data_IF_672649260147
#
_entry.id   IF_672649260147
#
_cell.length_a   1.000
_cell.length_b   1.000
_cell.length_c   1.000
_cell.angle_alpha   90.00
_cell.angle_beta   90.00
_cell.angle_gamma   90.00
#
_symmetry.space_group_name_H-M   'P 1'
#
loop_
_entity.id
_entity.type
_entity.pdbx_description
1 polymer ?
#
# COMPACT_ATOMS: atom_id res chain seq x y z
N UNK A 1 -47.35 54.22 -5.28
CA UNK A 1 -46.60 53.20 -4.65
C UNK A 1 -47.91 51.94 -4.14
N UNK A 2 -47.82 51.23 -4.28
CA UNK A 2 -48.53 49.90 -3.60
C UNK A 2 -48.07 49.66 -2.67
N UNK A 3 -48.31 49.23 -1.22
CA UNK A 3 -48.46 49.10 -0.35
C UNK A 3 -48.12 47.31 -0.16
N UNK A 4 -47.14 46.41 -0.05
CA UNK A 4 -47.44 45.39 -0.33
C UNK A 4 -48.02 44.75 1.25
N UNK A 5 -49.02 43.70 0.74
CA UNK A 5 -49.91 43.02 2.00
C UNK A 5 -48.89 42.97 3.06
N UNK A 6 -49.41 42.71 4.06
CA UNK A 6 -47.84 42.35 5.56
C UNK A 6 -47.87 40.76 5.56
N UNK A 7 -49.05 39.97 4.87
CA UNK A 7 -49.09 38.58 4.86
C UNK A 7 -48.44 38.20 3.79
N UNK A 8 -47.84 38.84 2.73
CA UNK A 8 -46.75 39.10 2.09
C UNK A 8 -45.63 38.73 2.41
N UNK A 9 -44.94 39.67 2.96
CA UNK A 9 -43.89 40.34 3.71
C UNK A 9 -43.50 39.29 4.79
N UNK A 10 -44.50 38.95 5.61
CA UNK A 10 -44.56 37.72 6.30
C UNK A 10 -43.48 36.49 5.96
N UNK A 11 -44.20 36.10 4.86
CA UNK A 11 -44.49 34.60 3.94
C UNK A 11 -42.88 34.71 3.87
N UNK A 12 -42.33 36.02 2.92
CA UNK A 12 -40.91 35.95 2.44
C UNK A 12 -39.99 36.15 3.40
N UNK A 13 -40.46 36.78 4.15
CA UNK A 13 -39.17 36.62 5.55
C UNK A 13 -39.09 34.79 6.11
N UNK A 14 -40.26 34.47 6.17
CA UNK A 14 -39.81 32.94 6.86
C UNK A 14 -39.84 32.36 5.86
N UNK A 15 -39.81 32.02 4.57
CA UNK A 15 -38.87 31.46 3.05
C UNK A 15 -37.69 31.52 3.20
N UNK A 16 -37.23 33.00 3.49
CA UNK A 16 -35.88 33.15 3.32
C UNK A 16 -34.86 32.80 5.07
N UNK A 17 -35.62 32.80 5.95
CA UNK A 17 -34.94 32.45 7.26
C UNK A 17 -35.37 30.55 7.22
N UNK A 18 -36.02 29.72 6.45
CA UNK A 18 -35.85 28.59 5.88
C UNK A 18 -35.35 28.38 4.90
N UNK A 19 -34.43 28.85 3.98
CA UNK A 19 -33.67 28.82 2.81
C UNK A 19 -32.41 28.67 3.46
N UNK A 20 -31.86 29.79 4.39
CA UNK A 20 -30.77 29.78 5.00
C UNK A 20 -30.70 28.44 5.81
N UNK A 21 -31.35 28.23 6.76
CA UNK A 21 -31.68 26.88 7.71
C UNK A 21 -31.20 26.12 6.86
N UNK A 22 -31.73 25.19 5.61
CA UNK A 22 -31.66 24.75 4.73
C UNK A 22 -29.85 24.22 4.28
N UNK A 23 -29.43 25.87 3.65
CA UNK A 23 -28.01 25.62 3.18
C UNK A 23 -26.94 25.96 3.99
N UNK A 24 -27.15 25.93 5.40
CA UNK A 24 -26.64 25.70 6.89
C UNK A 24 -26.46 24.39 7.37
N UNK A 25 -27.73 23.64 7.13
CA UNK A 25 -27.59 22.43 7.32
C UNK A 25 -27.34 21.63 6.54
N UNK A 26 -26.95 21.97 5.02
CA UNK A 26 -26.02 21.35 3.17
C UNK A 26 -24.74 21.70 4.00
N UNK A 27 -24.54 22.70 4.60
CA UNK A 27 -22.63 23.09 4.82
C UNK A 27 -22.43 21.97 5.59
N UNK A 28 -22.86 22.01 6.71
CA UNK A 28 -22.94 20.94 8.08
C UNK A 28 -22.51 19.81 7.24
N UNK A 29 -23.56 19.02 7.35
CA UNK A 29 -23.65 17.87 6.86
C UNK A 29 -22.06 17.55 5.39
N UNK A 30 -22.47 18.27 4.90
CA UNK A 30 -20.93 17.95 3.85
C UNK A 30 -19.41 18.28 4.85
N UNK A 31 -19.39 19.14 5.51
CA UNK A 31 -18.37 19.43 6.30
C UNK A 31 -18.00 17.85 7.29
N UNK A 32 -18.95 17.54 7.58
CA UNK A 32 -18.92 16.31 8.52
C UNK A 32 -18.91 14.71 7.13
N UNK A 33 -19.23 15.16 6.44
CA UNK A 33 -19.13 13.73 5.23
C UNK A 33 -18.00 14.09 4.86
N UNK A 34 -17.64 15.45 4.34
CA UNK A 34 -15.81 15.45 4.46
C UNK A 34 -14.38 15.20 5.10
N UNK A 35 -14.99 15.33 6.35
CA UNK A 35 -14.06 14.70 7.43
C UNK A 35 -14.40 12.93 7.66
N UNK A 36 -15.88 12.78 7.55
CA UNK A 36 -15.73 11.20 8.09
C UNK A 36 -14.79 10.44 6.71
N UNK A 37 -15.02 10.91 5.47
CA UNK A 37 -14.32 10.50 4.39
C UNK A 37 -12.66 10.48 4.38
N UNK A 38 -12.51 11.71 5.00
CA UNK A 38 -10.60 11.83 5.36
C UNK A 38 -10.30 10.84 6.35
N UNK A 39 -11.27 10.77 7.47
CA UNK A 39 -10.94 9.71 8.56
C UNK A 39 -10.70 8.36 8.14
N UNK A 40 -11.43 7.90 7.20
CA UNK A 40 -11.81 6.99 6.49
C UNK A 40 -10.25 6.50 5.89
N UNK A 41 -10.26 7.62 4.82
CA UNK A 41 -9.38 7.35 3.84
C UNK A 41 -7.83 7.28 4.54
N UNK A 42 -7.50 8.10 5.40
CA UNK A 42 -6.27 7.56 6.49
C UNK A 42 -6.29 6.40 7.19
N UNK A 43 -7.51 5.67 7.46
CA UNK A 43 -7.28 4.32 8.07
C UNK A 43 -6.70 3.39 6.84
N UNK A 44 -7.60 3.41 5.61
CA UNK A 44 -7.01 3.38 4.71
C UNK A 44 -5.77 2.85 4.33
N UNK A 45 -4.88 4.27 4.64
CA UNK A 45 -3.20 4.64 4.14
C UNK A 45 -2.21 4.02 5.00
N UNK A 46 -3.08 4.11 6.94
CA UNK A 46 -2.33 3.46 7.70
C UNK A 46 -2.63 1.70 7.83
N UNK A 47 -3.39 1.34 7.22
CA UNK A 47 -3.45 -0.05 7.09
C UNK A 47 -3.06 -0.38 5.55
N UNK A 48 -2.32 0.03 4.64
CA UNK A 48 -1.96 -0.48 3.58
C UNK A 48 -0.07 -0.43 4.06
N UNK A 49 -0.02 0.76 5.05
CA UNK A 49 1.15 0.76 6.00
C UNK A 49 1.92 -0.16 6.70
N UNK A 50 0.94 -0.65 7.44
CA UNK A 50 1.01 -1.59 8.61
C UNK A 50 1.11 -2.98 7.32
N UNK A 51 0.42 -3.27 6.23
CA UNK A 51 0.96 -4.04 5.44
C UNK A 51 2.26 -4.38 4.75
N UNK A 52 2.75 -3.20 4.28
CA UNK A 52 4.46 -2.99 3.64
C UNK A 52 4.98 -2.97 4.74
N UNK A 53 5.15 -2.80 6.07
CA UNK A 53 6.10 -3.19 7.24
C UNK A 53 5.71 -4.41 7.44
N UNK A 54 4.78 -5.12 7.77
CA UNK A 54 5.24 -6.78 7.48
C UNK A 54 5.50 -6.80 6.85
N UNK A 55 4.91 -7.08 5.56
CA UNK A 55 5.98 -7.41 4.21
C UNK A 55 7.55 -7.48 4.34
N UNK A 56 8.20 -6.20 4.41
CA UNK A 56 9.48 -5.73 4.26
C UNK A 56 10.09 -6.51 5.66
N UNK A 57 9.25 -6.60 7.03
CA UNK A 57 10.08 -7.22 8.15
C UNK A 57 9.94 -9.14 7.79
N UNK A 58 8.98 -9.19 7.12
CA UNK A 58 8.95 -10.90 6.72
C UNK A 58 10.50 -11.05 5.82
N UNK A 59 10.15 -10.24 4.71
CA UNK A 59 11.24 -10.18 3.65
C UNK A 59 12.81 -10.03 3.95
N UNK A 60 13.16 -9.03 5.18
CA UNK A 60 14.72 -8.83 6.00
C UNK A 60 14.77 -10.69 6.33
N UNK A 61 13.95 -10.63 7.10
CA UNK A 61 14.15 -11.86 7.96
C UNK A 61 14.44 -13.13 7.27
N UNK A 62 13.41 -13.85 6.45
CA UNK A 62 13.56 -14.47 5.21
C UNK A 62 14.99 -14.16 4.27
N UNK A 63 15.60 -12.91 3.72
CA UNK A 63 16.67 -12.80 3.32
C UNK A 63 18.27 -13.35 4.39
N UNK A 64 17.65 -12.55 5.64
CA UNK A 64 19.09 -13.49 6.13
C UNK A 64 19.30 -14.64 6.39
N UNK A 65 18.13 -15.49 6.36
CA UNK A 65 18.43 -16.42 6.22
C UNK A 65 18.84 -16.90 4.75
N UNK A 66 18.01 -17.03 3.93
CA UNK A 66 18.63 -17.65 2.83
C UNK A 66 19.82 -16.99 2.33
N UNK A 67 20.54 -15.83 2.56
CA UNK A 67 21.80 -15.39 2.63
C UNK A 67 23.09 -16.48 3.26
N UNK A 68 22.50 -16.89 4.64
CA UNK A 68 23.25 -17.88 5.78
C UNK A 68 23.47 -19.01 4.83
N UNK A 69 22.44 -19.18 4.17
CA UNK A 69 22.43 -20.43 3.74
C UNK A 69 23.15 -20.84 2.43
N UNK A 70 22.82 -19.70 1.55
CA UNK A 70 23.73 -19.37 0.20
C UNK A 70 25.14 -19.51 0.60
N UNK A 71 25.61 -18.47 1.75
CA UNK A 71 26.96 -18.44 1.95
C UNK A 71 27.72 -20.14 2.58
N UNK A 72 26.45 -20.73 3.17
CA UNK A 72 27.04 -22.42 3.35
C UNK A 72 27.42 -23.46 2.46
N UNK A 73 26.14 -22.74 1.21
CA UNK A 73 26.19 -23.86 0.14
C UNK A 73 27.54 -23.33 -0.57
N UNK A 74 27.44 -22.47 -1.19
CA UNK A 74 28.77 -21.96 -1.98
C UNK A 74 30.28 -22.17 -0.94
N UNK A 75 30.01 -22.52 -0.06
CA UNK A 75 31.76 -22.32 0.48
C UNK A 75 31.68 -23.84 0.68
N UNK A 76 30.86 -25.02 0.53
CA UNK A 76 30.67 -26.14 0.20
C UNK A 76 30.79 -27.13 -1.20
N UNK A 77 30.14 -25.60 -1.88
CA UNK A 77 30.28 -25.96 -3.89
C UNK A 77 30.76 -24.40 -4.60
N UNK A 78 31.63 -24.21 -4.65
CA UNK A 78 31.98 -22.51 -4.80
C UNK A 78 31.68 -22.47 -6.81
N UNK A 79 31.43 -23.58 -7.12
CA UNK A 79 30.84 -23.45 -8.53
C UNK A 79 29.60 -22.90 -8.90
N UNK A 80 28.46 -23.14 -7.81
CA UNK A 80 27.33 -22.61 -7.14
C UNK A 80 27.13 -21.15 -6.17
N UNK A 81 27.57 -20.50 -7.27
CA UNK A 81 27.69 -18.53 -7.46
C UNK A 81 25.96 -18.33 -8.00
N UNK A 82 25.83 -17.02 -7.84
CA UNK A 82 24.68 -16.19 -8.41
C UNK A 82 23.69 -15.54 -7.70
N UNK A 83 22.74 -15.53 -8.12
CA UNK A 83 21.61 -15.36 -7.79
C UNK A 83 21.08 -16.29 -6.22
N UNK A 84 20.72 -16.15 -4.57
CA UNK A 84 20.13 -16.71 -3.97
C UNK A 84 19.19 -17.95 -4.03
N UNK A 85 17.94 -17.36 -5.58
CA UNK A 85 16.98 -18.78 -5.49
C UNK A 85 17.87 -19.89 -6.40
N UNK A 86 18.73 -19.32 -7.34
CA UNK A 86 19.47 -20.14 -8.28
C UNK A 86 20.57 -21.40 -7.28
N UNK A 87 21.25 -20.77 -6.25
CA UNK A 87 21.99 -21.15 -5.54
C UNK A 87 21.16 -22.05 -4.69
N UNK A 88 20.14 -21.77 -3.90
CA UNK A 88 18.87 -22.85 -3.45
C UNK A 88 18.49 -23.61 -4.32
N UNK A 89 17.93 -23.38 -5.18
CA UNK A 89 17.63 -24.51 -6.38
C UNK A 89 18.58 -25.53 -7.34
N UNK A 90 19.98 -25.02 -7.41
CA UNK A 90 20.65 -25.90 -7.87
C UNK A 90 21.51 -26.57 -6.42
N UNK A 91 22.16 -25.88 -5.01
CA UNK A 91 22.42 -26.77 -4.39
C UNK A 91 21.63 -27.48 -3.54
N UNK A 92 20.18 -27.67 -3.69
CA UNK A 92 18.98 -28.02 -2.87
C UNK A 92 19.19 -29.88 -2.85
N UNK A 93 19.95 -30.53 -3.79
CA UNK A 93 20.04 -32.23 -3.84
C UNK A 93 21.10 -32.40 -2.72
N UNK A 94 22.16 -31.62 -2.46
CA UNK A 94 23.27 -31.87 -1.80
C UNK A 94 23.22 -31.38 -0.43
N UNK A 95 22.13 -30.54 0.19
CA UNK A 95 22.07 -30.57 1.05
C UNK A 95 21.29 -31.49 2.34
N UNK A 96 22.20 -31.05 3.33
CA UNK A 96 22.02 -32.04 4.17
C UNK A 96 20.75 -31.69 5.55
N UNK A 97 20.34 -32.68 6.34
CA UNK A 97 19.04 -32.26 7.20
C UNK A 97 18.49 -31.50 7.65
N UNK A 98 19.90 -30.59 8.58
CA UNK A 98 20.06 -29.36 8.82
C UNK A 98 19.33 -28.47 7.71
N UNK A 99 20.53 -28.23 7.03
CA UNK A 99 19.90 -27.12 5.66
C UNK A 99 18.71 -27.55 5.32
N UNK A 100 18.14 -28.34 4.74
CA UNK A 100 16.86 -28.77 4.36
C UNK A 100 15.78 -27.99 5.64
N UNK A 101 15.92 -28.19 6.80
CA UNK A 101 15.05 -27.67 7.77
C UNK A 101 15.22 -26.00 7.42
N UNK A 102 16.42 -25.23 7.22
CA UNK A 102 16.85 -24.15 7.17
C UNK A 102 15.75 -23.34 5.73
N UNK A 103 15.88 -24.57 4.83
CA UNK A 103 15.38 -24.18 3.32
C UNK A 103 13.94 -24.48 3.72
N UNK A 104 13.25 -25.14 4.13
CA UNK A 104 11.92 -25.72 4.84
C UNK A 104 11.72 -24.32 5.31
N UNK A 105 12.15 -23.55 6.35
CA UNK A 105 11.69 -22.26 6.78
C UNK A 105 11.84 -21.32 5.96
N UNK A 106 12.47 -21.04 5.38
CA UNK A 106 13.07 -20.35 3.98
C UNK A 106 11.81 -19.89 3.18
N UNK A 107 11.07 -21.16 2.98
CA UNK A 107 10.25 -21.51 2.08
C UNK A 107 9.01 -21.46 2.61
N UNK A 108 8.84 -21.68 4.02
CA UNK A 108 7.59 -21.13 4.77
C UNK A 108 7.14 -19.54 4.94
N UNK A 109 8.39 -19.06 5.45
CA UNK A 109 8.37 -17.79 4.93
C UNK A 109 7.83 -17.11 4.10
N UNK A 110 8.42 -17.76 2.52
CA UNK A 110 7.60 -17.32 1.45
C UNK A 110 6.45 -17.82 1.27
N UNK A 111 5.66 -18.63 1.42
CA UNK A 111 4.30 -19.20 1.59
C UNK A 111 3.17 -18.49 2.51
N UNK A 112 3.51 -18.70 3.64
CA UNK A 112 3.33 -18.25 4.68
C UNK A 112 2.98 -16.94 5.12
N UNK A 113 3.78 -15.93 4.82
CA UNK A 113 4.12 -14.60 4.99
C UNK A 113 4.02 -13.78 4.09
N UNK A 114 5.22 -14.14 3.27
CA UNK A 114 5.30 -13.35 2.21
C UNK A 114 3.95 -13.27 0.84
N UNK A 115 3.36 -14.27 0.79
CA UNK A 115 2.19 -14.48 -0.24
C UNK A 115 1.40 -13.80 0.03
N UNK A 116 0.61 -14.22 1.64
CA UNK A 116 -0.62 -13.99 1.87
C UNK A 116 -0.75 -12.33 2.47
N UNK A 117 0.67 -11.75 2.59
CA UNK A 117 1.01 -10.67 2.87
C UNK A 117 0.46 -9.41 1.29
N UNK A 118 1.06 -10.03 0.50
CA UNK A 118 1.46 -9.29 -0.66
C UNK A 118 -0.39 -9.58 -1.32
N UNK A 119 -0.69 -10.55 -1.49
CA UNK A 119 -2.13 -10.71 -1.84
C UNK A 119 -3.20 -9.56 -1.31
N UNK A 120 -3.01 -9.32 0.68
CA UNK A 120 -3.79 -8.56 0.89
C UNK A 120 -3.52 -7.10 0.27
N UNK A 121 -2.01 -6.85 -0.11
CA UNK A 121 -1.81 -5.25 -0.54
C UNK A 121 -2.06 -5.05 -1.97
N UNK A 122 -2.44 -6.49 -2.92
CA UNK A 122 -3.10 -6.16 -4.02
C UNK A 122 -4.18 -6.51 -4.28
N UNK A 123 -5.24 -6.72 -3.32
CA UNK A 123 -6.26 -6.57 -2.96
C UNK A 123 -6.98 -4.84 -2.56
N UNK A 124 -5.95 -4.58 -1.42
CA UNK A 124 -6.43 -3.51 -1.59
C UNK A 124 -5.85 -2.41 -2.33
N UNK A 125 -4.75 -2.40 -3.17
CA UNK A 125 -4.49 -1.81 -4.97
C UNK A 125 -5.62 -1.79 -5.70
N UNK A 126 -6.22 -3.02 -5.96
CA UNK A 126 -6.95 -3.27 -7.06
C UNK A 126 -8.35 -2.55 -6.90
N UNK A 127 -9.05 -1.97 -5.26
CA UNK A 127 -10.07 -1.48 -5.03
C UNK A 127 -9.49 0.36 -4.77
N UNK A 128 -8.36 0.72 -4.76
CA UNK A 128 -8.34 1.93 -4.31
C UNK A 128 -8.56 3.42 -5.98
N UNK A 129 -9.60 3.41 -6.09
CA UNK A 129 -9.60 4.32 -7.08
C UNK A 129 -9.66 5.72 -6.92
N UNK A 130 -9.23 6.17 -5.62
CA UNK A 130 -8.39 7.55 -5.13
C UNK A 130 -6.88 7.69 -6.48
N UNK A 131 -6.21 6.57 -6.06
CA UNK A 131 -4.63 7.36 -6.56
C UNK A 131 -5.33 6.57 -8.08
N UNK A 132 -5.54 5.46 -8.51
CA UNK A 132 -6.07 5.84 -9.72
C UNK A 132 -6.26 6.91 -11.02
N UNK A 133 -6.75 7.82 -9.95
CA UNK A 133 -7.13 8.99 -10.82
C UNK A 133 -6.18 10.18 -10.98
N UNK A 134 -5.10 10.10 -9.97
CA UNK A 134 -3.45 10.48 -9.97
C UNK A 134 -3.90 12.04 -9.61
N UNK A 135 -4.93 12.28 -8.37
CA UNK A 135 -4.49 12.75 -7.09
C UNK A 135 -4.49 14.26 -7.55
N UNK A 136 -4.76 15.38 -7.02
CA UNK A 136 -4.68 17.04 -7.19
C UNK A 136 -2.89 17.40 -6.92
N UNK A 137 -2.49 16.96 -5.39
CA UNK A 137 -1.32 17.22 -4.79
C UNK A 137 -0.60 16.31 -5.41
N UNK A 138 0.75 17.36 -5.39
CA UNK A 138 2.20 16.88 -5.68
C UNK A 138 2.79 15.59 -5.26
N UNK A 139 1.90 15.18 -3.57
CA UNK A 139 2.40 14.25 -3.01
C UNK A 139 1.60 13.29 -3.12
N UNK A 140 -0.19 13.57 -3.16
CA UNK A 140 -0.56 12.18 -3.93
C UNK A 140 -0.77 11.84 -5.10
N UNK A 141 0.00 12.65 -6.29
CA UNK A 141 0.59 12.39 -7.77
C UNK A 141 1.82 11.09 -7.55
N UNK A 142 2.60 11.87 -6.61
CA UNK A 142 3.91 10.82 -6.58
C UNK A 142 3.11 9.49 -5.99
N UNK A 143 2.59 9.43 -4.85
CA UNK A 143 1.90 8.63 -4.16
C UNK A 143 1.24 7.92 -5.26
N UNK A 144 0.58 7.94 -6.20
CA UNK A 144 -0.03 7.25 -7.37
C UNK A 144 0.71 6.60 -8.18
N UNK A 145 1.66 6.91 -8.99
CA UNK A 145 2.76 6.15 -9.52
C UNK A 145 3.60 5.21 -9.03
N UNK A 146 4.00 5.21 -7.33
CA UNK A 146 4.36 4.67 -6.88
C UNK A 146 3.69 3.15 -6.21
N UNK A 147 2.44 3.60 -6.44
CA UNK A 147 1.36 2.51 -6.21
C UNK A 147 0.70 1.59 -7.09
N UNK A 148 1.41 2.43 -7.99
CA UNK A 148 1.29 1.47 -9.80
C UNK A 148 2.26 0.44 -9.71
N UNK A 149 3.39 1.22 -10.02
CA UNK A 149 4.86 0.29 -9.81
C UNK A 149 4.64 -0.93 -8.77
N UNK A 150 4.19 -0.14 -7.76
CA UNK A 150 3.70 -1.44 -6.59
C UNK A 150 2.84 -2.61 -7.19
N UNK A 151 1.82 -2.60 -7.45
CA UNK A 151 0.60 -3.03 -8.18
C UNK A 151 1.75 -3.68 -8.89
N UNK A 152 1.96 -3.21 -9.73
CA UNK A 152 3.00 -3.61 -11.01
C UNK A 152 3.99 -5.02 -11.01
N UNK A 153 4.75 -4.69 -9.41
CA UNK A 153 5.53 -5.50 -8.80
C UNK A 153 4.99 -6.81 -8.55
N UNK A 154 4.20 -6.42 -7.34
CA UNK A 154 3.11 -7.42 -6.77
C UNK A 154 2.67 -8.87 -7.68
N UNK A 155 1.99 -8.37 -8.57
CA UNK A 155 1.17 -8.86 -9.75
C UNK A 155 2.24 -10.13 -10.47
N UNK A 156 3.21 -9.54 -10.90
CA UNK A 156 4.53 -10.33 -11.57
C UNK A 156 5.38 -11.15 -10.33
N UNK A 157 5.30 -10.76 -8.89
CA UNK A 157 5.62 -11.42 -8.24
C UNK A 157 4.96 -12.68 -7.59
N UNK A 158 3.34 -12.19 -7.86
CA UNK A 158 2.76 -13.50 -7.52
C UNK A 158 2.53 -15.02 -8.87
N UNK A 159 2.41 -13.79 -10.05
CA UNK A 159 2.66 -15.35 -11.19
C UNK A 159 4.02 -15.75 -11.13
N UNK A 160 5.26 -15.41 -10.37
CA UNK A 160 6.22 -15.97 -10.44
C UNK A 160 6.01 -16.97 -9.25
N UNK A 161 5.53 -17.01 -8.32
CA UNK A 161 5.20 -17.20 -6.92
C UNK A 161 4.38 -18.12 -7.57
N UNK A 162 3.39 -18.54 -8.31
CA UNK A 162 2.33 -19.42 -8.62
C UNK A 162 3.26 -20.53 -9.65
N UNK A 163 4.01 -20.24 -10.25
CA UNK A 163 4.39 -21.06 -10.90
C UNK A 163 5.55 -21.75 -10.62
N UNK A 164 6.26 -21.41 -9.68
CA UNK A 164 7.48 -21.87 -8.55
C UNK A 164 7.28 -22.58 -7.40
N UNK A 165 7.26 -22.00 -7.05
CA UNK A 165 6.71 -22.45 -5.37
C UNK A 165 5.91 -23.58 -5.39
N UNK A 166 5.27 -23.54 -5.35
CA UNK A 166 3.41 -25.05 -5.53
C UNK A 166 4.67 -26.06 -5.92
N UNK A 167 5.30 -25.71 -7.08
CA UNK A 167 5.35 -26.89 -7.28
C UNK A 167 7.52 -27.57 -7.71
N UNK A 168 8.06 -26.60 -6.99
CA UNK A 168 9.49 -26.69 -6.74
C UNK A 168 9.62 -26.65 -5.75
N UNK A 169 9.98 -27.99 -4.51
CA UNK A 169 10.47 -28.00 -3.94
C UNK A 169 11.84 -27.20 -3.76
N UNK A 170 12.72 -27.39 -4.80
CA UNK A 170 14.14 -26.70 -4.63
C UNK A 170 14.19 -25.03 -4.52
N UNK A 171 12.85 -24.81 -5.02
CA UNK A 171 12.78 -23.63 -5.17
C UNK A 171 12.21 -22.51 -3.71
N UNK A 172 12.70 -21.64 -3.04
CA UNK A 172 12.61 -21.61 -1.82
C UNK A 172 12.29 -19.85 -1.76
N UNK A 173 12.56 -19.27 -2.51
CA UNK A 173 12.53 -17.43 -2.69
C UNK A 173 11.74 -17.32 -3.86
N UNK A 174 11.30 -15.47 -3.68
CA UNK A 174 10.82 -15.16 -5.21
C UNK A 174 11.22 -14.25 -4.82
N UNK A 175 12.45 -13.42 -5.81
CA UNK A 175 12.77 -12.76 -6.29
C UNK A 175 12.48 -11.89 -7.90
N UNK A 176 12.41 -10.79 -7.66
CA UNK A 176 12.15 -9.77 -8.96
C UNK A 176 13.28 -8.58 -9.05
N UNK A 177 13.51 -8.37 -10.03
CA UNK A 177 14.47 -7.18 -10.73
C UNK A 177 15.88 -7.09 -9.59
N UNK A 178 16.40 -7.78 -8.66
CA UNK A 178 16.76 -7.42 -7.42
C UNK A 178 18.05 -8.41 -7.93
N UNK A 179 18.19 -9.60 -8.23
CA UNK A 179 19.24 -10.66 -8.81
C UNK A 179 19.52 -11.01 -10.37
N UNK A 180 18.66 -11.31 -11.28
CA UNK A 180 18.66 -11.09 -12.49
C UNK A 180 18.29 -9.76 -13.54
N UNK A 181 17.81 -9.03 -13.16
CA UNK A 181 17.52 -7.65 -13.62
C UNK A 181 16.28 -8.13 -14.53
N UNK A 182 15.25 -9.33 -13.91
CA UNK A 182 13.43 -9.88 -14.56
C UNK A 182 12.84 -8.96 -13.86
N UNK A 183 12.29 -7.99 -14.32
CA UNK A 183 10.93 -7.32 -13.53
C UNK A 183 11.31 -6.05 -13.50
N UNK A 184 10.18 -5.87 -12.42
CA UNK A 184 10.23 -4.41 -11.46
C UNK A 184 10.51 -4.06 -10.70
N UNK A 185 11.51 -3.04 -9.98
CA UNK A 185 11.95 -3.41 -8.21
C UNK A 185 10.54 -2.89 -7.83
N UNK A 186 10.62 -3.50 -6.61
CA UNK A 186 9.68 -2.79 -5.57
C UNK A 186 10.01 -0.87 -4.78
N UNK A 187 8.98 -0.52 -5.47
CA UNK A 187 9.24 1.13 -4.97
C UNK A 187 9.57 1.51 -3.29
N UNK A 188 11.17 2.45 -3.53
CA UNK A 188 12.06 2.59 -2.34
C UNK A 188 11.19 3.75 -1.51
N UNK A 189 10.99 4.19 -1.04
CA UNK A 189 10.31 4.85 0.21
C UNK A 189 8.55 5.10 0.15
N UNK A 190 8.51 4.24 -0.33
CA UNK A 190 6.74 4.74 -0.23
C UNK A 190 6.05 4.39 0.73
N UNK A 191 6.73 3.86 1.87
CA UNK A 191 6.11 3.87 3.15
C UNK A 191 6.40 5.20 4.21
N UNK A 192 7.38 5.97 3.91
CA UNK A 192 7.37 7.40 4.26
C UNK A 192 6.34 8.10 3.53
N UNK A 193 6.24 7.99 2.43
CA UNK A 193 5.62 8.94 1.57
C UNK A 193 3.98 8.47 1.73
N UNK A 194 3.82 7.17 2.08
CA UNK A 194 2.29 6.63 2.49
C UNK A 194 2.12 7.75 4.38
N UNK A 195 3.18 7.64 5.10
CA UNK A 195 2.72 8.46 6.09
C UNK A 195 2.58 9.54 6.22
N UNK A 196 3.33 10.65 5.00
CA UNK A 196 3.18 11.88 4.79
C UNK A 196 1.83 12.24 4.39
N UNK A 197 1.66 11.80 3.62
CA UNK A 197 0.12 11.97 3.06
C UNK A 197 -0.89 11.41 3.87
N UNK A 198 -1.16 10.56 4.32
CA UNK A 198 -1.93 10.01 5.86
C UNK A 198 -1.86 11.79 6.96
N UNK A 199 -0.28 12.02 7.63
CA UNK A 199 -0.47 12.80 8.37
C UNK A 199 -1.06 14.18 7.79
N UNK A 200 -0.83 14.48 6.47
CA UNK A 200 -1.41 15.87 5.95
C UNK A 200 -3.49 15.40 5.47
N UNK A 201 -3.79 14.69 5.88
CA UNK A 201 -5.26 14.36 5.82
C UNK A 201 -5.90 14.72 7.37
N UNK A 202 -5.08 15.11 8.17
CA UNK A 202 -5.29 15.18 9.73
C UNK A 202 -5.63 16.61 9.80
N UNK A 203 -4.76 17.49 8.92
CA UNK A 203 -4.65 18.60 9.17
C UNK A 203 -4.34 19.47 10.22
N UNK A 204 -3.20 20.60 9.64
CA UNK A 204 -3.05 21.24 10.92
C UNK A 204 -4.21 21.91 11.37
N UNK A 205 -4.55 22.02 12.39
CA UNK A 205 -5.73 23.15 13.04
C UNK A 205 -5.20 24.75 13.18
N UNK A 206 -5.96 24.96 11.74
CA UNK A 206 -5.22 26.86 11.09
C UNK A 206 -5.89 27.26 10.41
N UNK A 207 -6.86 26.46 9.29
CA UNK A 207 -6.72 27.29 8.27
C UNK A 207 -8.25 27.71 7.56
N UNK A 208 -9.02 27.22 8.31
CA UNK A 208 -10.88 27.33 7.99
C UNK A 208 -11.28 28.81 8.60
N UNK A 209 -10.86 29.58 8.72
CA UNK A 209 -11.15 31.22 9.25
C UNK A 209 -10.22 32.45 8.76
N UNK A 210 -10.36 32.43 7.51
CA UNK A 210 -9.47 33.60 6.83
C UNK A 210 -10.53 33.67 5.54
N UNK A 211 -11.66 33.48 5.72
CA UNK A 211 -12.72 33.77 4.25
C UNK A 211 -13.02 35.64 4.70
N UNK A 212 -12.01 36.06 3.84
CA UNK A 212 -11.87 37.89 3.78
C UNK A 212 -13.79 38.21 3.11
N UNK A 213 -14.44 38.61 4.20
CA UNK A 213 -15.28 40.16 3.57
C UNK A 213 -15.07 40.68 3.11
N UNK A 214 -15.52 40.90 1.42
CA UNK A 214 -15.82 42.61 1.32
C UNK A 214 -16.86 42.77 1.96
#
# INVERSE_FOLDING_TARGET
>A
MQQIPGWLSTALIGAVIAALGYVSKLAIESALQWRAARTARRAQLVHLLSLLLATRKAFIIQNALARRLCDEITRAHPELDGSYDNVLAHGYLSLDDRQKLEHGVIRNYTSNCLYPLNLQIIDWLSKDDYFKGGGRQQQAKELSVRLQTLFAHLVLWRAKYEFWIPSRPERAIVYMADEDAHGISFPTGIEDLISRVADDMIGSPGEAATGKSP
#
